data_IF_856233885357
#
_entry.id   IF_856233885357
#
_cell.length_a   1.000
_cell.length_b   1.000
_cell.length_c   1.000
_cell.angle_alpha   90.00
_cell.angle_beta   90.00
_cell.angle_gamma   90.00
#
_symmetry.space_group_name_H-M   'P 1'
#
loop_
_entity.id
_entity.type
_entity.pdbx_description
1 polymer ?
#
# COMPACT_ATOMS: atom_id res chain seq x y z
N UNK A 1 42.92 -30.06 -8.05
CA UNK A 1 41.61 -30.04 -7.36
C UNK A 1 41.66 -28.34 -6.31
N UNK A 2 41.49 -27.48 -7.06
CA UNK A 2 41.40 -26.12 -6.47
C UNK A 2 40.07 -26.03 -5.54
N UNK A 3 40.02 -26.14 -4.26
CA UNK A 3 38.56 -25.86 -3.58
C UNK A 3 38.32 -24.40 -3.85
N UNK A 4 37.33 -23.72 -4.97
CA UNK A 4 36.49 -22.76 -4.70
C UNK A 4 35.90 -22.24 -3.80
N UNK A 5 36.30 -21.31 -3.14
CA UNK A 5 35.22 -21.29 -1.77
C UNK A 5 34.30 -19.84 -2.46
N UNK A 6 33.30 -19.95 -2.03
CA UNK A 6 32.25 -18.79 -2.12
C UNK A 6 32.28 -17.79 -2.12
N UNK A 7 33.22 -16.55 -2.21
CA UNK A 7 33.53 -15.23 -1.49
C UNK A 7 32.60 -14.70 -1.91
N UNK A 8 31.16 -14.69 -2.16
CA UNK A 8 30.36 -13.47 -2.50
C UNK A 8 29.09 -13.43 -1.82
N UNK A 9 29.01 -13.55 -0.94
CA UNK A 9 28.04 -13.06 0.31
C UNK A 9 28.88 -13.08 1.63
N UNK A 10 29.32 -11.97 1.93
CA UNK A 10 30.01 -11.60 3.47
C UNK A 10 29.98 -10.61 3.65
N UNK A 11 28.88 -9.38 2.88
CA UNK A 11 28.82 -8.26 3.34
C UNK A 11 28.40 -6.98 2.30
N UNK A 12 27.04 -7.11 1.62
CA UNK A 12 26.94 -6.95 0.48
C UNK A 12 24.99 -6.25 0.99
N UNK A 13 25.16 -5.06 1.72
CA UNK A 13 23.72 -4.27 1.90
C UNK A 13 23.19 -4.86 0.09
N UNK A 14 22.13 -5.68 0.10
CA UNK A 14 21.92 -6.46 -1.77
C UNK A 14 21.04 -4.77 -2.33
N UNK A 15 20.90 -4.86 -3.50
CA UNK A 15 20.34 -3.49 -3.91
C UNK A 15 18.90 -4.01 -3.84
N UNK A 16 18.11 -2.97 -3.63
CA UNK A 16 16.38 -3.22 -3.51
C UNK A 16 15.95 -3.15 -2.56
N UNK A 17 17.07 -3.26 -1.23
CA UNK A 17 16.64 -3.10 0.09
C UNK A 17 15.77 -1.66 0.52
N UNK A 18 14.45 -1.42 1.13
CA UNK A 18 14.12 -0.27 1.63
C UNK A 18 14.90 -0.05 2.71
N UNK A 19 14.93 1.22 2.66
CA UNK A 19 15.65 1.82 3.89
C UNK A 19 14.74 2.32 4.82
N UNK A 20 13.47 2.38 4.58
CA UNK A 20 12.18 3.04 5.51
C UNK A 20 10.98 3.55 4.62
N UNK A 21 10.25 3.39 5.42
CA UNK A 21 8.61 3.98 4.95
C UNK A 21 8.57 5.48 4.39
N UNK A 22 9.32 6.02 3.37
CA UNK A 22 9.13 7.78 3.28
C UNK A 22 8.45 8.12 2.32
N UNK A 23 7.84 7.13 1.35
CA UNK A 23 6.38 7.07 0.09
C UNK A 23 5.66 5.89 0.72
N UNK A 24 4.25 6.23 -0.28
CA UNK A 24 3.47 5.35 -0.50
C UNK A 24 3.07 5.48 -1.80
N UNK A 25 2.36 4.39 -1.95
CA UNK A 25 1.31 4.53 -3.41
C UNK A 25 -0.09 3.61 -3.01
N UNK A 26 -0.97 5.05 -3.22
CA UNK A 26 -2.40 5.05 -2.57
C UNK A 26 -3.24 4.90 -3.71
N UNK A 27 -4.47 4.36 -3.05
CA UNK A 27 -5.37 4.24 -4.75
C UNK A 27 -6.26 5.60 -4.60
N UNK A 28 -6.33 5.89 -5.62
CA UNK A 28 -7.10 7.31 -6.25
C UNK A 28 -7.83 6.68 -7.01
N UNK A 29 -9.65 7.39 -7.03
CA UNK A 29 -10.36 7.24 -7.80
C UNK A 29 -10.14 7.34 -9.31
N UNK A 30 -10.45 6.36 -10.31
CA UNK A 30 -10.24 6.38 -11.57
C UNK A 30 -11.68 7.48 -12.53
N UNK A 31 -12.72 7.05 -11.68
CA UNK A 31 -14.20 8.12 -12.02
C UNK A 31 -14.78 8.22 -10.41
N UNK A 32 -15.71 8.48 -10.57
CA UNK A 32 -16.95 8.37 -9.48
C UNK A 32 -17.04 6.47 -8.89
N UNK A 33 -16.52 6.25 -7.97
CA UNK A 33 -17.18 4.99 -6.85
C UNK A 33 -18.81 5.30 -5.98
N UNK A 34 -19.21 4.05 -6.11
CA UNK A 34 -20.46 4.06 -5.81
C UNK A 34 -20.17 2.94 -3.73
N UNK A 35 -21.07 3.34 -2.98
CA UNK A 35 -21.17 2.60 -2.42
C UNK A 35 -22.02 1.18 -2.28
N UNK A 36 -21.08 -0.11 -1.79
CA UNK A 36 -21.41 -1.40 -2.46
C UNK A 36 -20.53 -1.90 -3.73
N UNK A 37 -19.95 -1.05 -4.63
CA UNK A 37 -19.21 -1.58 -5.53
C UNK A 37 -17.81 -2.20 -5.01
N UNK A 38 -17.30 -3.84 -5.68
CA UNK A 38 -16.51 -3.92 -5.59
C UNK A 38 -15.33 -3.08 -6.50
N UNK A 39 -14.08 -3.34 -5.97
CA UNK A 39 -12.79 -2.67 -6.63
C UNK A 39 -12.29 -3.61 -7.02
N UNK A 40 -11.51 -3.31 -8.18
CA UNK A 40 -10.64 -4.39 -9.44
C UNK A 40 -9.50 -4.19 -8.83
N UNK A 41 -8.90 -3.35 -8.10
CA UNK A 41 -7.64 -2.75 -7.65
C UNK A 41 -6.85 -2.31 -8.84
N UNK A 42 -5.36 -2.67 -8.43
CA UNK A 42 -4.24 -2.41 -9.97
C UNK A 42 -4.35 -2.74 -11.00
N UNK A 43 -3.97 -2.10 -11.90
CA UNK A 43 -4.08 -2.26 -13.07
C UNK A 43 -5.94 -1.97 -13.93
N UNK A 44 -7.04 -2.34 -12.93
CA UNK A 44 -8.35 -2.34 -13.72
C UNK A 44 -8.88 -0.61 -14.09
N UNK A 45 -10.09 -0.45 -13.95
CA UNK A 45 -10.83 0.25 -14.14
C UNK A 45 -11.31 1.05 -13.17
N UNK A 46 -11.11 0.88 -11.87
CA UNK A 46 -11.39 1.33 -10.53
C UNK A 46 -10.95 2.66 -9.78
N UNK A 47 -9.48 2.37 -9.96
CA UNK A 47 -8.33 2.77 -9.47
C UNK A 47 -7.12 3.08 -9.84
N UNK A 48 -6.13 3.98 -9.61
CA UNK A 48 -4.78 3.85 -9.95
C UNK A 48 -4.10 4.29 -8.81
N UNK A 49 -2.44 4.34 -9.16
CA UNK A 49 -1.69 4.01 -7.99
C UNK A 49 -1.10 5.94 -7.97
N UNK A 50 -1.31 6.47 -7.10
CA UNK A 50 -0.70 7.79 -6.68
C UNK A 50 0.44 8.10 -5.65
N UNK A 51 1.80 8.58 -6.06
CA UNK A 51 2.38 8.41 -4.97
C UNK A 51 2.26 9.97 -4.00
N UNK A 52 2.61 9.28 -2.47
CA UNK A 52 2.20 10.25 -1.80
C UNK A 52 3.09 10.36 -0.41
N UNK A 53 3.63 11.28 0.16
CA UNK A 53 4.22 11.11 1.50
C UNK A 53 4.11 10.28 2.44
N UNK A 54 4.93 9.28 2.91
CA UNK A 54 4.34 8.42 4.18
C UNK A 54 3.51 8.87 4.65
N UNK A 55 4.04 10.17 5.50
CA UNK A 55 3.53 10.83 6.67
C UNK A 55 1.74 11.37 6.37
N UNK A 56 1.55 12.06 5.41
CA UNK A 56 0.46 12.34 4.52
C UNK A 56 -0.57 11.08 4.44
N UNK A 57 0.07 9.91 3.91
CA UNK A 57 -0.70 8.69 3.79
C UNK A 57 -1.64 8.15 5.24
N UNK A 58 -0.23 8.20 5.92
CA UNK A 58 -0.75 7.71 7.44
C UNK A 58 -1.88 8.96 7.84
N UNK A 59 -1.49 10.22 8.19
CA UNK A 59 -2.31 11.41 8.73
C UNK A 59 -3.71 11.39 7.87
N UNK A 60 -3.82 10.62 6.64
CA UNK A 60 -5.16 10.98 5.87
C UNK A 60 -5.77 9.63 5.90
N UNK A 61 -4.99 8.46 6.51
CA UNK A 61 -5.56 7.12 6.81
C UNK A 61 -5.91 6.46 5.58
N UNK A 62 -5.39 6.98 4.01
CA UNK A 62 -5.12 6.41 2.68
C UNK A 62 -5.02 4.84 2.49
N UNK A 63 -6.23 4.70 2.13
CA UNK A 63 -5.53 3.00 1.13
C UNK A 63 -4.61 2.66 0.06
N UNK A 64 -3.82 1.81 0.45
CA UNK A 64 -2.38 1.73 -0.27
C UNK A 64 -3.07 0.69 -1.30
N UNK A 65 -2.51 0.95 -2.19
CA UNK A 65 -3.64 0.68 -3.48
C UNK A 65 -2.78 -1.13 -3.76
N UNK A 66 -1.84 -1.53 -3.19
CA UNK A 66 -2.02 -2.68 -2.86
C UNK A 66 -2.63 -3.96 -2.09
N UNK A 67 -3.77 -3.38 -1.50
CA UNK A 67 -4.64 -3.53 -0.57
C UNK A 67 -6.10 -3.19 -1.36
N UNK A 68 -6.00 -2.70 -2.73
CA UNK A 68 -7.68 -1.87 -3.11
C UNK A 68 -7.75 -3.11 -3.86
N UNK A 69 -7.43 -4.53 -4.04
CA UNK A 69 -8.24 -5.81 -4.98
C UNK A 69 -9.60 -6.09 -4.33
N UNK A 70 -10.28 -6.19 -4.76
CA UNK A 70 -11.66 -6.95 -4.26
C UNK A 70 -11.87 -6.24 -3.09
N UNK A 71 -11.95 -5.27 -2.66
CA UNK A 71 -12.59 -4.94 -1.71
C UNK A 71 -13.92 -3.75 -2.10
N UNK A 72 -14.87 -4.23 -0.82
CA UNK A 72 -16.42 -3.30 -0.83
C UNK A 72 -16.01 -2.17 -0.81
N UNK A 73 -16.67 -0.51 -1.58
CA UNK A 73 -16.83 0.34 -0.75
C UNK A 73 -18.19 0.43 0.03
N UNK A 74 -17.99 1.21 0.82
CA UNK A 74 -18.60 1.80 2.18
C UNK A 74 -19.27 2.99 1.64
N UNK A 75 -18.78 3.77 1.73
CA UNK A 75 -19.48 5.43 0.50
C UNK A 75 -19.14 5.78 -0.47
N UNK A 76 -20.04 6.29 -1.30
CA UNK A 76 -19.38 7.14 -2.53
C UNK A 76 -18.26 7.87 -2.34
N UNK A 77 -17.54 7.76 -3.49
CA UNK A 77 -16.29 8.88 -3.35
C UNK A 77 -16.39 9.66 -5.14
N UNK A 78 -15.96 10.53 -5.05
CA UNK A 78 -15.67 11.39 -6.04
C UNK A 78 -14.52 10.77 -6.77
N UNK A 79 -14.59 11.42 -8.79
CA UNK A 79 -13.12 10.32 -9.22
C UNK A 79 -12.55 11.82 -8.97
N UNK A 80 -10.97 10.70 -8.62
CA UNK A 80 -9.45 11.97 -8.65
C UNK A 80 -9.53 11.92 -7.15
N UNK A 81 -10.56 11.71 -6.44
CA UNK A 81 -10.20 11.11 -4.98
C UNK A 81 -9.49 10.27 -4.29
N UNK A 82 -8.90 10.26 -3.26
CA UNK A 82 -7.86 9.37 -2.94
C UNK A 82 -8.57 8.83 -1.61
N UNK A 83 -8.83 7.70 -2.11
CA UNK A 83 -9.69 6.47 -0.94
C UNK A 83 -8.78 6.50 0.47
N UNK A 84 -9.72 6.30 1.73
CA UNK A 84 -9.15 6.03 2.27
C UNK A 84 -9.71 4.57 3.48
N UNK A 85 -8.98 3.97 4.25
CA UNK A 85 -9.43 3.06 4.87
C UNK A 85 -11.20 3.18 5.54
N UNK A 86 -11.64 4.14 5.80
CA UNK A 86 -12.71 4.42 5.99
C UNK A 86 -13.91 4.21 4.81
N UNK A 87 -13.53 4.34 3.84
CA UNK A 87 -13.91 4.13 2.33
C UNK A 87 -14.81 2.74 2.03
N UNK A 88 -14.04 2.06 2.78
CA UNK A 88 -13.82 0.59 2.04
C UNK A 88 -14.27 -0.14 3.14
N UNK A 89 -14.80 -2.07 3.23
CA UNK A 89 -14.56 -3.06 3.74
C UNK A 89 -13.61 -3.70 3.46
N UNK A 90 -12.46 -3.87 4.60
CA UNK A 90 -11.39 -4.67 5.23
C UNK A 90 -11.43 -5.61 5.68
N UNK A 91 -10.85 -6.65 5.74
CA UNK A 91 -11.01 -7.84 7.11
C UNK A 91 -9.54 -7.40 8.35
N UNK A 92 -9.59 -7.16 8.76
CA UNK A 92 -8.53 -7.18 9.98
C UNK A 92 -8.13 -8.05 10.42
N UNK A 93 -8.31 -9.39 9.83
CA UNK A 93 -7.85 -10.81 10.42
C UNK A 93 -6.59 -10.79 8.76
N UNK A 94 -7.03 -10.33 7.37
CA UNK A 94 -5.80 -10.55 6.87
C UNK A 94 -4.58 -10.06 6.84
N UNK A 95 -3.90 -11.17 6.66
CA UNK A 95 -2.18 -10.70 6.92
C UNK A 95 -1.54 -9.68 6.44
N UNK A 96 -2.24 -9.31 5.12
CA UNK A 96 -1.85 -8.36 4.31
C UNK A 96 -2.11 -6.64 4.83
N UNK A 97 -3.22 -7.00 5.53
CA UNK A 97 -3.84 -5.67 6.23
C UNK A 97 -3.22 -5.46 7.53
N UNK A 98 -3.28 -6.81 8.04
CA UNK A 98 -2.17 -6.65 9.21
C UNK A 98 -1.12 -6.06 9.20
N UNK A 99 0.17 -6.79 8.29
CA UNK A 99 1.30 -6.23 7.87
C UNK A 99 1.29 -4.65 7.78
N UNK A 100 0.60 -3.94 7.15
CA UNK A 100 0.19 -2.92 6.54
C UNK A 100 0.08 -1.78 7.57
N UNK A 101 -0.49 -2.48 9.19
CA UNK A 101 -1.25 -1.53 9.99
C UNK A 101 0.40 -1.75 10.78
N UNK A 102 1.01 -2.69 11.08
CA UNK A 102 2.15 -2.86 11.76
C UNK A 102 3.35 -2.10 11.25
N UNK A 103 3.48 -1.92 10.16
CA UNK A 103 4.29 -1.11 9.47
C UNK A 103 4.04 0.31 9.91
N UNK A 104 3.30 0.70 9.31
CA UNK A 104 1.86 2.09 9.89
C UNK A 104 2.93 2.34 11.18
N UNK A 105 2.52 1.43 12.22
CA UNK A 105 2.69 1.81 13.21
C UNK A 105 4.40 2.30 13.17
N UNK A 106 5.18 1.13 13.22
CA UNK A 106 6.46 0.92 13.37
C UNK A 106 7.26 2.06 12.54
N UNK A 107 6.71 3.01 11.82
CA UNK A 107 7.63 4.08 10.96
C UNK A 107 6.54 5.32 11.25
N UNK A 108 5.53 5.33 11.88
CA UNK A 108 4.71 6.42 12.20
C UNK A 108 5.66 7.92 13.21
N UNK A 109 6.49 7.28 14.46
CA UNK A 109 7.63 7.60 15.00
C UNK A 109 8.33 8.66 14.41
N UNK A 110 9.18 7.78 13.21
CA UNK A 110 10.00 8.24 12.22
C UNK A 110 9.89 9.07 11.39
N UNK A 111 8.58 9.82 11.17
CA UNK A 111 8.38 10.55 9.71
C UNK A 111 8.22 11.87 10.30
#
# INVERSE_FOLDING_TARGET
>A
MASLSPRWCSGVNPPGCPKGFYSDVVATAKHALTAGQILDGEGGHCVWGQQMPAADSIERGALPLGLAADIKMRCNVAAGSTLRWADVEFDDNDTAVQARREMEVAFSDRL
#
